data_IF_254399363951
#
_entry.id   IF_254399363951
#
_cell.length_a   1.000
_cell.length_b   1.000
_cell.length_c   1.000
_cell.angle_alpha   90.00
_cell.angle_beta   90.00
_cell.angle_gamma   90.00
#
_symmetry.space_group_name_H-M   'P 1'
#
loop_
_entity.id
_entity.type
_entity.pdbx_description
1 polymer ?
#
# COMPACT_ATOMS: atom_id res chain seq x y z
N UNK A 1 -68.65 7.68 15.80
CA UNK A 1 -67.33 8.22 16.07
C UNK A 1 -65.99 7.24 16.72
N UNK A 2 -66.67 6.00 17.50
CA UNK A 2 -65.56 5.56 17.87
C UNK A 2 -64.91 4.63 16.81
N UNK A 3 -65.51 4.14 15.53
CA UNK A 3 -64.68 3.65 14.39
C UNK A 3 -63.79 4.13 13.97
N UNK A 4 -63.91 5.75 13.76
CA UNK A 4 -63.28 6.70 13.43
C UNK A 4 -61.93 7.04 14.12
N UNK A 5 -62.21 6.89 15.37
CA UNK A 5 -60.93 7.30 16.39
C UNK A 5 -60.14 5.57 16.44
N UNK A 6 -60.30 4.20 16.03
CA UNK A 6 -59.48 3.06 16.20
C UNK A 6 -58.70 2.89 14.49
N UNK A 7 -59.62 3.92 13.19
CA UNK A 7 -59.10 4.05 12.24
C UNK A 7 -57.94 4.65 12.15
N UNK A 8 -57.97 6.04 13.39
CA UNK A 8 -56.40 7.26 13.04
C UNK A 8 -55.65 6.56 14.02
N UNK A 9 -56.03 5.37 14.89
CA UNK A 9 -54.92 4.77 15.96
C UNK A 9 -53.91 3.78 15.37
N UNK A 10 -54.38 3.31 13.85
CA UNK A 10 -53.97 2.20 12.64
C UNK A 10 -53.42 3.10 12.21
N UNK A 11 -52.75 4.22 12.19
CA UNK A 11 -52.10 4.70 10.83
C UNK A 11 -50.82 5.52 11.70
N UNK A 12 -50.89 5.88 12.87
CA UNK A 12 -49.58 5.60 13.85
C UNK A 12 -48.45 4.72 14.11
N UNK A 13 -48.80 3.89 13.07
CA UNK A 13 -47.86 2.77 12.90
C UNK A 13 -46.37 3.18 11.84
N UNK A 14 -46.29 4.30 12.20
CA UNK A 14 -45.17 4.51 11.02
C UNK A 14 -43.91 3.59 10.92
N UNK A 15 -43.72 2.91 9.95
CA UNK A 15 -42.97 1.74 9.39
C UNK A 15 -42.32 2.41 9.38
N UNK A 16 -41.34 2.55 10.47
CA UNK A 16 -40.03 2.89 10.49
C UNK A 16 -39.31 2.04 8.68
N UNK A 17 -39.24 2.95 8.05
CA UNK A 17 -38.66 2.24 6.71
C UNK A 17 -37.21 2.99 7.41
N UNK A 18 -36.38 1.55 7.68
CA UNK A 18 -35.00 1.39 7.96
C UNK A 18 -33.73 2.19 6.66
N UNK A 19 -33.67 3.47 6.64
CA UNK A 19 -32.60 4.04 5.65
C UNK A 19 -31.60 4.04 5.94
N UNK A 20 -30.80 4.22 4.91
CA UNK A 20 -29.13 3.45 5.19
C UNK A 20 -28.96 4.70 6.01
N UNK A 21 -28.29 3.59 6.96
CA UNK A 21 -27.55 4.66 8.52
C UNK A 21 -26.31 4.92 8.25
N UNK A 22 -26.50 6.32 7.98
CA UNK A 22 -25.18 7.36 7.52
C UNK A 22 -24.30 7.17 8.71
N UNK A 23 -24.71 7.07 9.74
CA UNK A 23 -24.34 7.48 11.65
C UNK A 23 -23.06 5.99 11.91
N UNK A 24 -23.91 4.47 11.43
CA UNK A 24 -22.98 3.61 11.51
C UNK A 24 -21.81 3.32 10.59
N UNK A 25 -22.48 4.14 9.31
CA UNK A 25 -20.97 4.48 8.00
C UNK A 25 -20.11 5.14 8.32
N UNK A 26 -20.25 6.22 8.97
CA UNK A 26 -19.46 6.89 9.55
C UNK A 26 -18.30 6.46 11.09
N UNK A 27 -18.92 6.04 11.49
CA UNK A 27 -18.44 4.65 12.67
C UNK A 27 -17.49 3.60 12.26
N UNK A 28 -18.29 3.01 11.25
CA UNK A 28 -16.84 2.40 10.61
C UNK A 28 -15.91 2.83 10.08
N UNK A 29 -16.22 3.79 9.03
CA UNK A 29 -15.15 4.47 8.54
C UNK A 29 -13.86 5.01 9.45
N UNK A 30 -14.55 5.81 11.05
CA UNK A 30 -13.42 6.30 11.81
C UNK A 30 -13.02 5.33 12.48
N UNK A 31 -13.63 4.11 12.52
CA UNK A 31 -12.92 2.67 13.26
C UNK A 31 -11.90 2.67 12.28
N UNK A 32 -12.36 1.76 11.39
CA UNK A 32 -11.03 1.19 10.42
C UNK A 32 -10.10 1.89 9.84
N UNK A 33 -9.89 3.42 9.53
CA UNK A 33 -9.15 3.97 10.00
C UNK A 33 -8.78 5.22 10.66
N UNK A 34 -9.05 4.28 12.06
CA UNK A 34 -7.54 4.55 12.99
C UNK A 34 -6.31 4.49 13.29
N UNK A 35 -5.71 5.08 13.72
CA UNK A 35 -4.73 4.30 14.35
C UNK A 35 -3.95 3.17 14.39
N UNK A 36 -5.42 2.83 15.28
CA UNK A 36 -5.19 1.48 16.19
C UNK A 36 -4.99 -0.09 14.80
N UNK A 37 -5.83 0.60 13.66
CA UNK A 37 -5.97 -0.36 12.53
C UNK A 37 -4.69 -0.60 11.69
N UNK A 38 -3.74 0.23 12.06
CA UNK A 38 -2.30 0.23 11.33
C UNK A 38 -2.14 0.37 9.73
N UNK A 39 -3.58 1.21 8.98
CA UNK A 39 -3.67 1.44 7.87
C UNK A 39 -3.92 0.15 7.31
N UNK A 40 -4.70 -1.13 7.49
CA UNK A 40 -5.15 -2.07 7.43
C UNK A 40 -4.07 -2.98 6.93
N UNK A 41 -2.83 -2.60 6.24
CA UNK A 41 -1.72 -3.82 6.23
C UNK A 41 -1.12 -5.12 6.70
N UNK A 42 -0.60 -6.05 6.35
CA UNK A 42 0.52 -6.99 6.50
C UNK A 42 0.94 -6.51 7.64
N UNK A 43 1.65 -5.48 7.82
CA UNK A 43 2.33 -4.70 9.10
C UNK A 43 1.75 -4.08 10.20
N UNK A 44 2.17 -4.61 11.10
CA UNK A 44 1.44 -4.52 13.13
C UNK A 44 0.64 -5.50 12.48
N UNK A 45 -0.24 -6.20 12.10
CA UNK A 45 -1.16 -7.19 11.82
C UNK A 45 -2.55 -6.11 11.67
N UNK A 46 -2.70 -4.90 11.15
CA UNK A 46 -3.50 -3.96 10.64
C UNK A 46 -4.75 -4.85 9.92
N UNK A 47 -4.05 -5.51 8.86
CA UNK A 47 -5.05 -6.12 8.16
C UNK A 47 -5.98 -7.36 8.78
N UNK A 48 -5.39 -8.34 9.93
CA UNK A 48 -5.77 -9.00 10.99
C UNK A 48 -7.10 -8.29 12.15
N UNK A 49 -6.63 -7.14 12.72
CA UNK A 49 -7.46 -6.79 13.36
C UNK A 49 -8.93 -5.85 12.62
N UNK A 50 -8.69 -5.93 11.41
CA UNK A 50 -10.20 -5.58 10.51
C UNK A 50 -10.62 -6.53 10.32
N UNK A 51 -10.18 -7.91 10.08
CA UNK A 51 -11.07 -8.93 9.73
C UNK A 51 -11.47 -9.45 11.17
N UNK A 52 -11.22 -9.20 12.74
CA UNK A 52 -11.90 -9.22 13.65
C UNK A 52 -13.14 -8.43 13.91
N UNK A 53 -12.83 -6.99 13.59
CA UNK A 53 -13.84 -6.31 13.51
C UNK A 53 -14.98 -6.86 12.45
N UNK A 54 -14.73 -6.73 11.37
CA UNK A 54 -15.31 -7.10 10.48
C UNK A 54 -16.85 -8.26 10.90
N UNK A 55 -15.57 -9.95 11.49
CA UNK A 55 -16.33 -10.54 11.99
C UNK A 55 -17.37 -10.29 13.11
N UNK A 56 -17.28 -8.95 14.30
CA UNK A 56 -17.57 -9.17 15.01
C UNK A 56 -19.22 -8.38 14.60
N UNK A 57 -18.72 -7.24 13.57
CA UNK A 57 -19.91 -6.41 12.60
C UNK A 57 -20.89 -7.90 12.13
N UNK A 58 -20.68 -8.93 11.66
CA UNK A 58 -21.16 -9.81 11.01
C UNK A 58 -21.93 -10.96 12.06
N UNK A 59 -22.08 -11.24 13.16
CA UNK A 59 -22.38 -11.29 14.19
C UNK A 59 -23.37 -10.65 14.99
N UNK A 60 -23.17 -9.57 15.06
CA UNK A 60 -23.83 -8.39 15.80
C UNK A 60 -25.28 -8.30 14.62
N UNK A 61 -24.95 -7.97 13.60
CA UNK A 61 -26.35 -8.39 12.42
C UNK A 61 -26.88 -9.50 12.27
N UNK A 62 -26.26 -10.40 12.26
CA UNK A 62 -27.06 -11.93 12.58
C UNK A 62 -26.81 -12.90 11.24
N UNK A 63 -25.47 -12.27 10.53
CA UNK A 63 -24.98 -13.98 9.90
C UNK A 63 -24.75 -14.88 10.25
N UNK A 64 -24.43 -15.67 9.27
CA UNK A 64 -24.07 -16.60 9.75
C UNK A 64 -22.81 -17.74 9.16
N UNK A 65 -21.91 -17.76 9.67
CA UNK A 65 -20.24 -18.18 8.80
C UNK A 65 -20.77 -19.80 7.87
N UNK A 66 -20.10 -19.40 6.46
CA UNK A 66 -20.47 -20.04 5.47
C UNK A 66 -19.88 -21.46 5.49
N UNK A 67 -18.74 -21.22 6.21
CA UNK A 67 -18.32 -22.65 6.57
C UNK A 67 -17.97 -22.68 8.40
N UNK A 68 -16.86 -23.56 8.88
CA UNK A 68 -16.85 -23.63 10.15
C UNK A 68 -16.33 -21.99 10.40
N UNK A 69 -16.25 -20.99 10.04
CA UNK A 69 -15.86 -20.16 10.45
C UNK A 69 -16.04 -18.91 9.62
N UNK A 70 -16.37 -17.34 9.81
CA UNK A 70 -16.99 -16.60 9.15
C UNK A 70 -15.28 -16.07 8.37
N UNK A 71 -13.91 -17.06 8.68
CA UNK A 71 -12.79 -16.28 8.12
C UNK A 71 -12.51 -17.61 7.25
N UNK A 72 -12.20 -17.02 5.57
CA UNK A 72 -11.60 -18.36 4.97
C UNK A 72 -10.22 -17.56 4.72
N UNK A 73 -9.23 -18.49 5.61
CA UNK A 73 -7.68 -18.28 5.52
C UNK A 73 -7.12 -18.26 4.30
N UNK A 74 -6.00 -17.61 3.69
CA UNK A 74 -5.02 -17.68 2.64
C UNK A 74 -3.57 -16.62 2.99
N UNK A 75 -2.47 -17.38 2.17
CA UNK A 75 -1.88 -16.66 2.50
C UNK A 75 -0.79 -16.28 1.02
N UNK A 76 0.10 -15.65 1.20
CA UNK A 76 0.52 -14.66 0.31
C UNK A 76 2.24 -13.72 1.12
N UNK A 77 2.92 -13.74 -0.31
CA UNK A 77 4.12 -13.27 0.13
C UNK A 77 4.17 -11.45 0.38
N UNK A 78 4.57 -10.67 1.25
CA UNK A 78 4.27 -9.12 1.09
C UNK A 78 5.73 -8.67 1.63
N UNK A 79 6.07 -8.18 0.89
CA UNK A 79 7.22 -6.72 1.56
C UNK A 79 6.79 -5.65 2.37
N UNK A 80 6.86 -5.07 3.35
CA UNK A 80 6.66 -4.15 4.51
C UNK A 80 7.55 -3.57 5.08
N UNK A 81 7.55 -2.13 5.51
CA UNK A 81 8.49 -1.36 5.56
C UNK A 81 7.81 -0.53 7.49
N UNK A 82 8.05 -1.83 8.21
CA UNK A 82 7.82 -0.80 9.80
C UNK A 82 8.97 -0.54 10.38
N UNK A 83 9.88 -0.18 9.81
CA UNK A 83 11.19 0.23 10.57
C UNK A 83 11.74 1.64 10.08
N UNK A 84 13.00 1.87 10.09
CA UNK A 84 13.60 3.02 9.46
C UNK A 84 13.27 3.36 8.54
N UNK A 85 12.85 4.91 8.20
CA UNK A 85 12.73 5.03 7.21
C UNK A 85 12.99 6.39 7.12
N UNK A 86 14.08 6.82 6.19
CA UNK A 86 15.27 8.23 6.73
C UNK A 86 15.29 8.30 4.46
N UNK A 87 15.13 9.50 4.37
CA UNK A 87 15.88 9.87 3.23
C UNK A 87 16.26 11.42 3.26
N UNK A 88 17.62 11.87 3.08
CA UNK A 88 17.93 13.55 3.11
C UNK A 88 18.80 13.71 2.26
N UNK A 89 18.87 14.96 1.69
CA UNK A 89 20.25 15.19 0.76
C UNK A 89 21.51 16.32 1.66
N UNK A 90 22.12 16.29 1.43
CA UNK A 90 23.33 17.69 1.79
C UNK A 90 22.74 18.92 1.83
N UNK A 91 21.31 19.38 1.04
CA UNK A 91 20.67 20.45 1.45
C UNK A 91 19.35 20.41 2.36
N UNK A 92 18.76 19.03 2.79
CA UNK A 92 17.97 19.19 3.56
C UNK A 92 17.71 17.41 4.00
N UNK A 93 16.62 17.46 4.69
CA UNK A 93 15.74 16.26 5.07
C UNK A 93 14.72 16.13 4.22
N UNK A 94 13.97 15.04 3.62
CA UNK A 94 12.97 14.58 2.68
C UNK A 94 12.03 14.16 3.63
N UNK A 95 10.43 14.41 3.29
CA UNK A 95 9.37 13.73 4.26
C UNK A 95 8.64 12.92 3.73
N UNK A 96 8.99 11.33 4.14
CA UNK A 96 8.29 9.85 3.87
C UNK A 96 6.63 10.29 4.09
N UNK A 97 6.34 9.99 2.67
CA UNK A 97 4.63 9.66 2.17
C UNK A 97 4.61 11.33 2.10
N UNK A 98 4.86 12.44 2.19
CA UNK A 98 5.22 13.53 1.54
C UNK A 98 6.00 13.89 0.00
N UNK A 99 7.26 13.98 0.74
CA UNK A 99 8.28 14.30 -0.40
C UNK A 99 8.72 13.02 -1.66
N UNK A 100 8.66 11.77 -0.60
CA UNK A 100 9.50 10.50 -1.26
C UNK A 100 7.95 9.02 -0.90
N UNK A 101 8.81 8.02 -1.49
CA UNK A 101 7.87 7.08 -0.85
C UNK A 101 9.13 5.89 -1.67
N UNK A 102 8.85 4.52 -0.73
CA UNK A 102 9.80 3.41 -1.51
C UNK A 102 8.96 2.69 -2.33
N UNK A 103 9.74 2.06 -3.33
CA UNK A 103 9.33 0.86 -4.40
C UNK A 103 8.68 -0.05 -3.51
N UNK A 104 7.83 -0.84 -3.92
CA UNK A 104 7.06 -2.27 -3.01
C UNK A 104 8.12 -3.18 -3.20
N UNK A 105 9.07 -3.36 -4.06
CA UNK A 105 10.51 -4.19 -3.90
C UNK A 105 12.04 -3.86 -3.68
N UNK A 106 11.46 -2.51 -3.20
CA UNK A 106 12.48 -1.81 -2.07
C UNK A 106 13.39 -2.94 -1.05
N UNK A 107 14.76 -2.72 -1.52
CA UNK A 107 15.78 -3.82 -0.20
C UNK A 107 15.79 -2.74 1.32
N UNK A 108 16.48 -3.23 2.49
CA UNK A 108 16.92 -2.55 3.10
C UNK A 108 18.53 -2.00 2.76
N UNK A 109 18.61 -0.77 3.56
CA UNK A 109 20.57 -0.31 3.18
C UNK A 109 20.25 1.30 4.57
N UNK A 110 21.74 1.31 4.41
CA UNK A 110 21.82 2.81 4.92
C UNK A 110 22.93 3.37 4.31
N UNK A 111 22.99 4.69 4.68
CA UNK A 111 24.45 5.21 4.34
C UNK A 111 24.33 6.66 3.71
N UNK A 112 25.78 6.89 3.63
CA UNK A 112 25.68 8.39 2.98
C UNK A 112 26.24 8.13 1.57
N UNK A 113 25.94 8.74 0.65
CA UNK A 113 27.14 8.18 -0.77
C UNK A 113 27.03 9.38 -1.65
N UNK A 114 27.40 9.43 -2.92
CA UNK A 114 27.92 10.45 -3.49
C UNK A 114 26.63 10.65 -4.76
N UNK A 115 25.91 11.39 -5.15
CA UNK A 115 24.53 11.75 -6.02
C UNK A 115 25.33 11.32 -7.67
N UNK A 116 24.85 10.32 -8.05
CA UNK A 116 25.13 10.30 -9.66
C UNK A 116 23.68 10.23 -10.28
N UNK A 117 24.00 11.39 -11.52
CA UNK A 117 22.58 12.03 -12.39
C UNK A 117 22.59 10.89 -13.47
N UNK A 118 22.08 9.99 -14.03
CA UNK A 118 21.60 9.04 -15.18
C UNK A 118 21.46 9.88 -16.51
N UNK A 119 23.01 9.94 -17.21
CA UNK A 119 22.66 10.22 -18.57
C UNK A 119 21.78 9.60 -19.42
N UNK A 120 20.94 10.15 -19.84
CA UNK A 120 19.82 9.38 -20.56
C UNK A 120 20.43 8.94 -22.30
N UNK A 121 21.51 9.63 -22.21
CA UNK A 121 21.55 9.17 -23.72
C UNK A 121 22.63 7.64 -23.99
N UNK A 122 22.01 7.21 -22.51
CA UNK A 122 22.52 5.67 -22.69
C UNK A 122 21.60 4.70 -23.16
N UNK A 123 20.10 5.41 -23.25
CA UNK A 123 18.88 4.68 -24.03
C UNK A 123 19.14 4.72 -25.76
N UNK A 124 20.27 6.12 -26.20
CA UNK A 124 20.13 5.94 -27.44
C UNK A 124 21.62 5.78 -28.25
N UNK A 125 22.40 5.77 -27.14
CA UNK A 125 23.79 5.59 -28.05
C UNK A 125 24.76 4.19 -26.94
N UNK A 126 24.92 3.44 -27.98
CA UNK A 126 25.45 2.29 -27.33
C UNK A 126 27.05 2.21 -26.58
N UNK A 127 27.81 3.44 -27.20
CA UNK A 127 29.04 3.73 -26.80
C UNK A 127 28.46 4.24 -25.38
N UNK A 128 27.53 5.36 -25.09
CA UNK A 128 27.67 5.43 -23.75
C UNK A 128 26.86 4.18 -22.24
N UNK A 129 26.23 3.42 -22.87
CA UNK A 129 25.46 2.37 -22.38
C UNK A 129 26.65 1.90 -21.84
N UNK A 130 27.42 1.39 -22.77
CA UNK A 130 28.74 0.33 -22.62
C UNK A 130 30.16 0.77 -21.43
N UNK A 131 30.25 2.26 -21.72
CA UNK A 131 30.71 3.40 -20.97
C UNK A 131 30.50 3.34 -19.37
N UNK A 132 28.68 3.43 -19.77
CA UNK A 132 27.92 3.49 -18.28
C UNK A 132 27.94 1.64 -17.81
N UNK A 133 28.22 0.83 -17.76
CA UNK A 133 27.63 -0.54 -17.66
C UNK A 133 29.11 -0.74 -17.15
N UNK A 134 30.35 -0.15 -17.20
CA UNK A 134 31.75 -0.67 -17.10
C UNK A 134 32.31 0.16 -15.76
N UNK A 135 31.17 0.97 -15.33
CA UNK A 135 31.24 2.06 -13.88
C UNK A 135 31.23 0.76 -12.78
N UNK A 136 31.53 1.70 -11.57
CA UNK A 136 31.24 0.69 -10.19
C UNK A 136 30.22 1.23 -9.40
N UNK A 137 29.29 0.83 -9.58
CA UNK A 137 28.18 1.55 -9.00
C UNK A 137 27.63 1.62 -7.18
N UNK A 138 28.46 0.19 -6.61
CA UNK A 138 28.53 0.11 -5.33
C UNK A 138 28.34 1.49 -4.29
N UNK A 139 29.13 2.38 -4.98
CA UNK A 139 29.44 3.61 -3.66
C UNK A 139 28.38 4.93 -3.75
N UNK A 140 27.47 4.94 -5.12
CA UNK A 140 26.51 6.01 -5.72
C UNK A 140 25.35 5.39 -5.66
N UNK A 141 24.01 6.82 -5.00
CA UNK A 141 22.81 6.83 -5.62
C UNK A 141 22.57 7.18 -6.87
N UNK A 142 21.87 6.64 -7.55
CA UNK A 142 21.52 6.47 -9.21
C UNK A 142 20.30 7.93 -8.62
N UNK A 143 20.56 8.63 -9.67
CA UNK A 143 19.22 9.59 -10.04
C UNK A 143 18.42 10.00 -11.21
N UNK A 144 17.26 9.47 -11.39
CA UNK A 144 17.24 9.73 -13.01
C UNK A 144 15.41 9.92 -12.44
N UNK A 145 14.95 10.22 -13.93
CA UNK A 145 13.45 10.91 -14.09
C UNK A 145 13.15 9.40 -14.29
N UNK A 146 11.68 8.83 -13.75
CA UNK A 146 11.13 7.80 -13.69
C UNK A 146 10.00 7.80 -14.67
N UNK A 147 9.91 8.59 -16.13
CA UNK A 147 9.42 8.35 -17.01
C UNK A 147 10.41 7.53 -18.27
N UNK A 148 11.70 7.42 -17.82
CA UNK A 148 12.74 6.61 -18.45
C UNK A 148 12.02 5.25 -17.76
N UNK A 149 11.35 4.73 -16.63
CA UNK A 149 11.56 3.57 -16.20
C UNK A 149 11.38 2.22 -16.88
N UNK A 150 10.78 2.31 -17.99
CA UNK A 150 10.57 1.36 -19.12
C UNK A 150 11.75 1.09 -20.18
N UNK A 151 12.27 2.01 -20.49
CA UNK A 151 13.57 1.68 -21.00
C UNK A 151 14.65 1.10 -20.36
N UNK A 152 14.55 1.48 -18.77
CA UNK A 152 15.26 0.76 -17.97
C UNK A 152 14.92 -0.58 -17.58
N UNK A 153 13.73 -1.15 -17.59
CA UNK A 153 12.98 -2.31 -17.08
C UNK A 153 13.60 -3.24 -18.13
N UNK A 154 12.76 -2.98 -19.61
CA UNK A 154 12.05 -3.33 -21.15
C UNK A 154 13.61 -3.60 -22.04
N UNK A 155 14.30 -2.62 -22.12
CA UNK A 155 15.36 -2.67 -23.33
C UNK A 155 16.37 -3.15 -22.70
N UNK A 156 17.21 -3.81 -21.63
CA UNK A 156 18.45 -3.99 -21.89
C UNK A 156 18.50 -4.95 -20.03
N UNK A 157 18.55 -6.26 -20.10
CA UNK A 157 18.37 -7.17 -18.80
C UNK A 157 19.53 -6.93 -17.93
N UNK A 158 20.89 -6.41 -18.69
CA UNK A 158 22.27 -6.13 -17.94
C UNK A 158 22.03 -4.94 -17.57
N UNK A 159 21.55 -3.25 -18.33
CA UNK A 159 21.46 -2.18 -17.66
C UNK A 159 20.33 -2.59 -15.99
N UNK A 160 19.51 -3.15 -16.13
CA UNK A 160 18.69 -3.47 -14.98
C UNK A 160 19.33 -4.24 -13.39
N UNK A 161 20.11 -5.12 -14.01
CA UNK A 161 20.83 -6.24 -13.12
C UNK A 161 21.85 -4.92 -12.73
N UNK A 162 22.87 -4.25 -13.34
CA UNK A 162 23.71 -3.15 -13.23
C UNK A 162 23.14 -2.07 -12.70
N UNK A 163 22.19 -1.41 -12.26
CA UNK A 163 21.90 -0.18 -11.48
C UNK A 163 21.03 -0.83 -9.91
N UNK A 164 20.55 -1.72 -10.08
CA UNK A 164 20.81 -2.78 -8.94
C UNK A 164 21.59 -3.17 -8.05
N UNK A 165 23.10 -2.87 -8.72
CA UNK A 165 24.17 -2.72 -7.89
C UNK A 165 24.74 -1.55 -7.24
N UNK A 166 24.28 -0.56 -7.72
CA UNK A 166 24.30 0.37 -7.01
C UNK A 166 23.53 0.63 -5.12
N UNK A 167 24.11 1.68 -4.33
CA UNK A 167 23.93 2.29 -3.36
C UNK A 167 22.63 2.53 -3.14
N UNK A 168 21.75 2.43 -3.75
CA UNK A 168 20.63 2.92 -3.66
C UNK A 168 20.30 4.18 -5.41
N UNK A 169 19.04 3.77 -5.55
CA UNK A 169 18.52 3.91 -6.67
C UNK A 169 17.13 5.39 -6.25
N UNK A 170 17.28 6.57 -6.60
CA UNK A 170 16.23 7.57 -6.53
C UNK A 170 15.24 7.57 -7.88
N UNK A 171 14.26 7.39 -8.14
CA UNK A 171 13.24 7.82 -9.35
C UNK A 171 12.48 8.81 -9.09
N UNK A 172 12.73 9.92 -9.70
CA UNK A 172 12.23 11.03 -9.87
C UNK A 172 10.84 11.41 -10.91
N UNK A 173 10.10 11.83 -9.98
CA UNK A 173 8.56 12.00 -10.88
C UNK A 173 7.97 13.64 -10.36
N UNK A 174 7.08 13.87 -11.22
CA UNK A 174 6.33 14.79 -11.22
C UNK A 174 4.96 14.56 -10.57
N UNK A 175 4.34 13.63 -10.70
CA UNK A 175 2.75 12.37 -10.66
C UNK A 175 2.59 12.49 -8.54
N UNK A 176 1.56 12.66 -8.58
CA UNK A 176 1.27 12.21 -7.07
C UNK A 176 2.09 10.75 -7.14
N UNK A 177 2.88 10.30 -5.72
CA UNK A 177 3.07 9.71 -5.30
C UNK A 177 2.33 8.39 -4.81
N UNK A 178 2.25 7.35 -5.36
CA UNK A 178 1.19 6.25 -5.47
C UNK A 178 2.13 4.74 -4.92
N UNK A 179 2.09 4.34 -3.99
CA UNK A 179 2.90 3.53 -3.24
C UNK A 179 1.87 1.89 -4.20
N UNK A 180 2.59 1.07 -4.14
CA UNK A 180 1.96 -0.33 -4.77
C UNK A 180 2.41 -1.89 -3.57
N UNK A 181 1.94 -2.91 -3.19
CA UNK A 181 2.56 -4.03 -2.75
C UNK A 181 3.64 -4.72 -3.91
N UNK A 182 4.32 -5.05 -3.12
CA UNK A 182 5.36 -7.08 -3.93
C UNK A 182 5.22 -7.54 -2.69
N UNK A 183 5.28 -9.15 -3.15
CA UNK A 183 5.95 -9.83 -3.02
C UNK A 183 7.17 -10.47 -2.67
N UNK A 184 8.24 -9.76 -3.25
CA UNK A 184 9.40 -9.72 -3.93
C UNK A 184 10.10 -8.41 -2.73
N UNK A 185 11.73 -9.07 -2.90
CA UNK A 185 12.59 -7.62 -2.82
C UNK A 185 13.68 -7.69 -3.83
N UNK A 186 13.97 -6.81 -4.24
CA UNK A 186 15.46 -7.24 -5.11
C UNK A 186 16.71 -6.60 -4.40
N UNK A 187 16.69 -6.28 -2.93
CA UNK A 187 17.49 -5.57 -1.98
C UNK A 187 18.23 -4.68 -1.88
N UNK A 188 18.09 -3.88 -3.01
CA UNK A 188 18.57 -2.03 -3.50
C UNK A 188 17.57 -1.26 -2.64
N UNK A 189 17.67 -0.59 -1.84
CA UNK A 189 16.90 0.80 -1.94
C UNK A 189 16.37 1.78 -2.98
N UNK A 190 15.26 1.37 -3.13
CA UNK A 190 14.96 2.37 -4.37
C UNK A 190 13.52 3.20 -3.69
N UNK A 191 13.71 4.83 -4.35
CA UNK A 191 13.06 5.69 -3.85
C UNK A 191 12.26 6.24 -4.54
N UNK A 192 11.26 6.79 -4.80
CA UNK A 192 10.39 7.41 -5.64
C UNK A 192 10.08 8.75 -4.93
N UNK A 193 10.84 10.25 -5.59
CA UNK A 193 10.83 11.20 -5.10
C UNK A 193 9.97 12.12 -6.14
N UNK A 194 9.53 13.12 -5.29
CA UNK A 194 8.60 14.24 -6.59
C UNK A 194 9.87 14.83 -6.69
N UNK A 195 10.05 15.37 -8.00
CA UNK A 195 11.22 16.16 -8.20
C UNK A 195 11.47 17.55 -7.74
N UNK A 196 10.02 18.04 -7.41
CA UNK A 196 9.84 19.38 -6.66
C UNK A 196 10.13 19.43 -5.02
N UNK A 197 10.49 18.10 -4.73
CA UNK A 197 11.26 17.82 -3.29
C UNK A 197 13.13 17.68 -3.22
N UNK A 198 13.23 17.53 -4.97
CA UNK A 198 14.62 16.86 -4.92
C UNK A 198 15.95 18.08 -5.37
N UNK A 199 16.58 18.46 -4.56
CA UNK A 199 17.71 19.52 -4.52
C UNK A 199 18.23 19.22 -6.23
N UNK A 200 18.09 20.14 -7.29
CA UNK A 200 18.85 19.18 -8.80
C UNK A 200 20.36 19.74 -7.95
N UNK A 201 20.68 20.36 -7.04
CA UNK A 201 21.97 20.13 -7.39
C UNK A 201 22.28 19.31 -5.97
N UNK A 202 22.00 18.58 -5.17
CA UNK A 202 22.44 17.49 -3.93
C UNK A 202 23.30 16.95 -5.05
N UNK A 203 24.66 16.99 -3.74
CA UNK A 203 26.01 16.24 -4.28
C UNK A 203 25.83 14.58 -3.00
N UNK A 204 25.34 15.08 -2.52
CA UNK A 204 25.23 13.23 -1.25
C UNK A 204 23.54 13.13 -0.92
N UNK A 205 23.29 11.92 -1.04
CA UNK A 205 21.99 11.32 -0.23
C UNK A 205 22.75 10.30 0.87
N UNK A 206 22.09 10.87 2.22
CA UNK A 206 21.74 10.31 3.49
C UNK A 206 20.65 9.39 3.51
N UNK A 207 20.57 7.90 3.20
CA UNK A 207 19.59 7.14 3.81
C UNK A 207 19.87 6.18 4.89
N UNK A 208 18.01 5.90 5.55
CA UNK A 208 17.60 4.38 6.23
C UNK A 208 16.23 4.24 5.79
N UNK A 209 16.67 2.92 5.40
CA UNK A 209 15.90 2.10 5.16
C UNK A 209 15.27 0.45 5.91
N UNK A 210 14.71 0.15 6.61
CA UNK A 210 14.35 -1.32 7.06
C UNK A 210 12.72 -1.83 6.16
N UNK A 211 13.10 -2.94 5.29
CA UNK A 211 12.11 -3.64 4.81
C UNK A 211 12.19 -5.11 5.59
N UNK A 212 10.99 -5.69 5.70
CA UNK A 212 10.68 -7.05 6.38
C UNK A 212 10.20 -7.77 5.13
N UNK A 213 10.35 -8.64 5.01
CA UNK A 213 9.68 -9.57 3.85
C UNK A 213 9.24 -10.55 4.70
N UNK A 214 7.70 -11.09 4.36
CA UNK A 214 6.86 -11.69 4.88
C UNK A 214 6.43 -12.64 4.13
N UNK A 215 6.90 -14.65 4.09
CA UNK A 215 6.75 -15.30 2.85
C UNK A 215 5.59 -16.05 2.67
N UNK A 216 5.01 -15.76 4.04
CA UNK A 216 4.31 -16.60 3.93
C UNK A 216 2.84 -15.94 5.12
N UNK A 217 2.60 -14.52 5.29
CA UNK A 217 1.75 -13.58 5.69
C UNK A 217 0.26 -14.41 5.30
N UNK A 218 -0.74 -14.39 6.64
CA UNK A 218 -2.10 -15.16 6.72
C UNK A 218 -2.92 -14.08 6.21
N UNK A 219 -3.71 -14.39 5.63
CA UNK A 219 -4.83 -13.15 5.48
C UNK A 219 -6.21 -13.53 5.47
N UNK A 220 -7.42 -13.44 5.58
CA UNK A 220 -8.85 -13.69 5.22
C UNK A 220 -9.57 -12.97 5.00
N UNK A 221 -10.57 -13.56 3.89
CA UNK A 221 -11.51 -13.42 3.55
C UNK A 221 -12.70 -13.85 4.33
N UNK A 222 -13.56 -12.65 4.83
CA UNK A 222 -14.74 -12.87 5.67
C UNK A 222 -15.67 -12.79 5.02
N UNK A 223 -16.42 -14.07 5.34
CA UNK A 223 -17.82 -14.48 4.73
C UNK A 223 -18.90 -14.69 5.79
N UNK A 224 -20.03 -13.84 5.55
CA UNK A 224 -21.26 -14.20 6.07
C UNK A 224 -22.49 -14.18 5.26
N UNK A 225 -23.33 -14.84 5.25
CA UNK A 225 -24.58 -14.95 4.60
C UNK A 225 -26.16 -15.45 5.36
N UNK A 226 -26.92 -14.95 4.47
CA UNK A 226 -28.41 -15.03 4.87
C UNK A 226 -29.26 -15.78 4.38
N UNK A 227 -29.45 -16.94 5.02
CA UNK A 227 -30.40 -17.75 3.85
C UNK A 227 -31.31 -17.49 3.11
N UNK A 228 -31.73 -17.72 2.28
CA UNK A 228 -33.08 -16.74 1.62
C UNK A 228 -34.22 -17.48 2.10
N UNK A 229 -35.47 -16.98 1.79
CA UNK A 229 -36.70 -17.23 2.26
C UNK A 229 -37.46 -17.99 0.75
N UNK A 230 -37.45 -17.38 -0.19
CA UNK A 230 -38.28 -18.13 -1.17
C UNK A 230 -37.21 -19.25 -2.29
N UNK A 231 -36.15 -18.31 -3.10
CA UNK A 231 -35.11 -19.15 -3.40
C UNK A 231 -33.68 -19.29 -3.07
N UNK A 232 -33.58 -20.50 -2.81
CA UNK A 232 -32.34 -20.70 -1.77
C UNK A 232 -31.23 -21.63 -2.83
N UNK A 233 -31.32 -21.60 -4.01
CA UNK A 233 -30.78 -22.29 -4.51
C UNK A 233 -29.67 -21.22 -5.59
N UNK A 234 -30.03 -19.95 -5.07
CA UNK A 234 -29.41 -18.50 -6.02
C UNK A 234 -28.86 -17.67 -4.81
N UNK A 235 -27.60 -17.11 -5.44
CA UNK A 235 -27.00 -16.47 -4.57
C UNK A 235 -26.97 -15.43 -4.75
N UNK A 236 -26.99 -14.21 -4.33
CA UNK A 236 -26.25 -12.48 -4.02
C UNK A 236 -24.76 -12.10 -3.27
N UNK A 237 -24.66 -12.09 -4.17
CA UNK A 237 -22.61 -11.98 -3.72
C UNK A 237 -22.60 -10.18 -3.61
N UNK A 238 -22.40 -9.39 -2.35
CA UNK A 238 -21.97 -8.02 -1.78
C UNK A 238 -20.29 -8.63 -1.36
N UNK A 239 -19.57 -7.82 -2.30
CA UNK A 239 -18.13 -8.02 -1.67
C UNK A 239 -17.76 -6.95 -1.53
N UNK A 240 -16.72 -6.38 -0.95
CA UNK A 240 -15.44 -5.30 -0.69
C UNK A 240 -14.42 -5.51 0.09
N UNK A 241 -13.18 -5.10 -0.65
CA UNK A 241 -11.91 -5.35 0.20
C UNK A 241 -12.03 -4.43 1.45
N UNK A 242 -10.93 -4.96 2.62
CA UNK A 242 -11.03 -3.91 3.50
C UNK A 242 -9.71 -3.80 3.80
N UNK A 243 -8.33 -4.39 3.62
CA UNK A 243 -7.25 -4.02 2.97
C UNK A 243 -6.82 -3.06 2.89
N UNK A 244 -5.58 -2.80 3.16
CA UNK A 244 -5.45 -1.61 2.80
C UNK A 244 -3.54 -1.09 1.95
N UNK A 245 -2.45 -0.16 2.08
CA UNK A 245 -1.39 -0.40 2.10
C UNK A 245 -0.93 -0.48 3.36
N UNK A 246 -1.04 -0.01 4.70
CA UNK A 246 -0.22 -0.08 5.75
C UNK A 246 0.36 0.75 6.51
N UNK A 247 1.43 0.92 6.82
CA UNK A 247 2.22 1.87 7.31
C UNK A 247 3.46 2.15 6.91
N UNK A 248 3.74 3.31 6.33
CA UNK A 248 5.43 3.33 5.77
C UNK A 248 6.30 4.40 7.33
N UNK A 249 6.97 3.23 7.86
CA UNK A 249 8.26 3.69 8.85
C UNK A 249 7.78 3.71 10.10
N UNK A 250 8.49 4.39 11.38
CA UNK A 250 7.93 3.44 12.68
C UNK A 250 6.91 4.78 13.26
N UNK A 251 6.35 6.19 12.46
CA UNK A 251 5.63 6.73 12.77
C UNK A 251 4.37 7.05 11.79
N UNK A 252 4.17 6.45 11.45
CA UNK A 252 2.85 6.48 10.10
C UNK A 252 1.50 6.62 11.24
#
# INVERSE_FOLDING_TARGET
MKAILLMFLVLTNAFQVYSQDLIRVKQTIKTLTSKKFHGRGAALKGDALAADYITTQFKEIGLTPVQQSYAQPFTYSINTFPGKMLLKTNEGTLTAGADYIVSPTCGAGKGTFAVYWLDTLIFSDEEKLNSFLKRNLTFVVIVYQKKYHKEFTEQTPDLLSHMYSAAAIIELQDKKLTMGLAGETYGTPVFEVLTSAFPAKAKTVSFAVENQLMQKHEAFNMIGSIEGSSKKDSFILISAHYDHLGTLGKKA
#
